data_IF_890728467319
#
_entry.id   IF_890728467319
#
_cell.length_a   1.000
_cell.length_b   1.000
_cell.length_c   1.000
_cell.angle_alpha   90.00
_cell.angle_beta   90.00
_cell.angle_gamma   90.00
#
_symmetry.space_group_name_H-M   'P 1'
#
loop_
_entity.id
_entity.type
_entity.pdbx_description
1 polymer ?
#
# COMPACT_ATOMS: atom_id res chain seq x y z
N UNK A 1 7.40 -14.49 22.30
CA UNK A 1 7.21 -15.27 20.72
C UNK A 1 5.67 -15.20 20.99
N UNK A 2 5.09 -14.41 19.90
CA UNK A 2 3.41 -14.28 19.61
C UNK A 2 3.20 -15.28 19.01
N UNK A 3 2.57 -15.58 19.74
CA UNK A 3 1.71 -17.35 19.28
C UNK A 3 0.75 -16.99 17.47
N UNK A 4 1.02 -18.30 17.05
CA UNK A 4 0.61 -17.90 15.91
C UNK A 4 -1.25 -17.79 15.85
N UNK A 5 -1.67 -18.11 16.38
CA UNK A 5 -3.36 -17.73 16.87
C UNK A 5 -3.66 -16.32 16.97
N UNK A 6 -2.78 -15.54 18.16
CA UNK A 6 -2.73 -14.32 18.46
C UNK A 6 -2.45 -13.09 17.68
N UNK A 7 -1.17 -14.04 16.32
CA UNK A 7 -0.98 -13.18 15.01
C UNK A 7 -2.29 -13.13 14.32
N UNK A 8 -3.10 -14.95 14.38
CA UNK A 8 -4.22 -14.48 13.12
C UNK A 8 -5.11 -13.54 13.68
N UNK A 9 -5.48 -13.39 14.27
CA UNK A 9 -6.45 -12.29 14.85
C UNK A 9 -5.91 -11.10 14.48
N UNK A 10 -4.46 -10.39 15.15
CA UNK A 10 -4.06 -9.07 14.99
C UNK A 10 -3.73 -8.71 13.74
N UNK A 11 -3.99 -9.83 12.53
CA UNK A 11 -4.18 -10.02 10.80
C UNK A 11 -5.49 -9.48 10.85
N UNK A 12 -6.78 -10.20 11.25
CA UNK A 12 -8.03 -10.11 10.94
C UNK A 12 -8.21 -8.42 11.59
N UNK A 13 -7.76 -8.40 12.81
CA UNK A 13 -8.47 -6.85 13.50
C UNK A 13 -7.80 -5.70 12.60
N UNK A 14 -6.40 -5.60 12.10
CA UNK A 14 -6.04 -4.91 10.74
C UNK A 14 -6.79 -4.39 9.43
N UNK A 15 -7.34 -5.93 9.43
CA UNK A 15 -8.24 -5.48 8.04
C UNK A 15 -9.70 -5.34 8.75
N UNK A 16 -10.19 -5.63 9.71
CA UNK A 16 -11.29 -4.96 9.88
C UNK A 16 -11.40 -3.52 10.23
N UNK A 17 -9.73 -3.09 10.82
CA UNK A 17 -9.74 -1.56 11.39
C UNK A 17 -9.50 -1.03 9.79
N UNK A 18 -8.53 -1.30 8.32
CA UNK A 18 -8.79 -0.72 7.38
C UNK A 18 -9.93 -0.64 6.66
N UNK A 19 -10.95 -1.57 7.08
CA UNK A 19 -12.56 -1.65 6.10
C UNK A 19 -13.18 -0.73 7.12
N UNK A 20 -13.07 -0.22 8.15
CA UNK A 20 -13.71 0.94 9.30
C UNK A 20 -13.31 2.02 8.10
N UNK A 21 -11.71 2.08 8.45
CA UNK A 21 -11.12 3.46 7.73
C UNK A 21 -11.35 3.63 6.11
N UNK A 22 -11.55 2.85 5.10
CA UNK A 22 -11.96 2.76 4.08
C UNK A 22 -13.32 2.98 3.90
N UNK A 23 -14.55 2.75 4.49
CA UNK A 23 -15.74 2.98 5.04
C UNK A 23 -15.66 4.53 5.10
N UNK A 24 -14.98 4.79 6.52
CA UNK A 24 -15.23 6.47 6.62
C UNK A 24 -14.70 7.51 5.83
N UNK A 25 -13.44 6.74 5.17
CA UNK A 25 -12.54 7.82 4.42
C UNK A 25 -13.50 7.62 2.81
N UNK A 26 -14.52 7.07 2.13
CA UNK A 26 -15.70 7.04 1.19
C UNK A 26 -16.45 8.20 1.39
N UNK A 27 -17.25 7.98 2.75
CA UNK A 27 -18.15 9.21 2.84
C UNK A 27 -17.36 10.51 2.95
N UNK A 28 -16.65 10.48 3.33
CA UNK A 28 -15.63 11.85 3.64
C UNK A 28 -15.52 12.25 2.57
N UNK A 29 -15.02 11.51 1.35
CA UNK A 29 -14.63 12.14 0.23
C UNK A 29 -15.96 12.34 -1.29
N UNK A 30 -16.73 11.51 -0.54
CA UNK A 30 -18.16 11.56 -1.24
C UNK A 30 -19.40 12.95 -0.68
N UNK A 31 -19.21 13.30 0.52
CA UNK A 31 -19.32 14.05 1.28
C UNK A 31 -19.16 15.70 0.95
N UNK A 32 -17.94 15.60 0.54
CA UNK A 32 -17.25 16.90 0.31
C UNK A 32 -17.52 17.24 -1.04
N UNK A 33 -18.57 16.42 -2.06
CA UNK A 33 -18.64 16.78 -3.14
C UNK A 33 -18.19 17.39 -3.84
N UNK A 34 -17.16 17.50 -4.35
CA UNK A 34 -15.37 17.23 -4.65
C UNK A 34 -15.32 16.48 -6.09
N UNK A 35 -14.91 16.93 -6.97
CA UNK A 35 -14.65 15.84 -8.33
C UNK A 35 -13.91 14.75 -7.80
N UNK A 36 -12.84 15.30 -6.63
CA UNK A 36 -12.29 14.12 -6.34
C UNK A 36 -12.12 13.02 -5.49
N UNK A 37 -13.52 13.50 -4.42
CA UNK A 37 -14.42 12.49 -3.86
C UNK A 37 -15.33 11.59 -4.69
N UNK A 38 -16.33 12.27 -5.64
CA UNK A 38 -16.48 11.27 -6.52
C UNK A 38 -15.86 10.50 -7.47
N UNK A 39 -14.42 10.52 -7.62
CA UNK A 39 -13.49 9.71 -7.70
C UNK A 39 -12.32 8.98 -7.06
N UNK A 40 -13.23 8.84 -5.84
CA UNK A 40 -12.88 7.67 -4.65
C UNK A 40 -11.87 6.66 -5.03
N UNK A 41 -12.13 6.01 -5.80
CA UNK A 41 -11.60 4.57 -6.35
C UNK A 41 -10.86 5.07 -7.35
N UNK A 42 -10.93 6.03 -7.75
CA UNK A 42 -9.32 6.34 -8.40
C UNK A 42 -8.22 6.49 -8.13
N UNK A 43 -7.99 6.46 -6.60
CA UNK A 43 -6.78 6.69 -6.03
C UNK A 43 -5.98 5.34 -6.07
N UNK A 44 -4.97 4.96 -6.23
CA UNK A 44 -4.03 3.86 -6.03
C UNK A 44 -3.99 3.43 -4.09
N UNK A 45 -3.69 4.34 -3.40
CA UNK A 45 -3.96 4.17 -2.14
C UNK A 45 -5.37 3.60 -1.46
N UNK A 46 -6.64 4.02 -2.33
CA UNK A 46 -7.44 3.51 -1.82
C UNK A 46 -8.09 1.65 -2.38
N UNK A 47 -7.01 1.61 -3.71
CA UNK A 47 -6.99 0.15 -3.94
C UNK A 47 -6.29 -0.58 -3.33
N UNK A 48 -5.09 -0.40 -3.13
CA UNK A 48 -4.33 -1.08 -2.37
C UNK A 48 -4.37 -1.19 -0.74
N UNK A 49 -5.19 -0.30 0.07
CA UNK A 49 -6.01 -0.85 0.58
C UNK A 49 -7.31 -1.17 1.02
N UNK A 50 -7.89 -1.69 -0.32
CA UNK A 50 -8.97 -2.80 -0.51
C UNK A 50 -8.07 -4.37 -0.70
N UNK A 51 -7.52 -4.03 -1.36
CA UNK A 51 -6.84 -5.41 -1.61
C UNK A 51 -6.03 -5.83 -0.29
N UNK A 52 -5.23 -4.88 0.78
CA UNK A 52 -5.09 -5.67 1.88
C UNK A 52 -5.97 -5.68 2.98
N UNK A 53 -6.90 -5.28 2.58
CA UNK A 53 -8.38 -5.98 3.94
C UNK A 53 -8.24 -7.14 3.26
N UNK A 54 -8.82 -7.50 2.25
CA UNK A 54 -8.65 -8.81 1.56
C UNK A 54 -7.89 -9.69 1.90
N UNK A 55 -7.11 -9.53 1.79
CA UNK A 55 -5.69 -10.44 1.53
C UNK A 55 -5.56 -10.26 3.71
N UNK A 56 -5.54 -9.68 4.04
CA UNK A 56 -5.57 -9.41 5.54
C UNK A 56 -6.42 -10.36 6.43
N UNK A 57 -7.56 -10.59 5.84
CA UNK A 57 -8.51 -11.59 6.20
C UNK A 57 -8.48 -12.33 5.84
N UNK A 58 -7.65 -13.28 4.37
CA UNK A 58 -7.49 -14.36 4.19
C UNK A 58 -6.09 -14.76 4.79
N UNK A 59 -5.53 -14.05 5.05
CA UNK A 59 -3.98 -14.24 6.02
C UNK A 59 -4.49 -14.49 7.54
N UNK A 60 -5.14 -13.78 7.78
CA UNK A 60 -5.74 -14.18 9.39
C UNK A 60 -6.11 -15.32 9.57
N UNK A 61 -7.67 -16.01 8.39
CA UNK A 61 -7.67 -17.10 8.48
C UNK A 61 -6.57 -17.88 8.71
N UNK A 62 -5.81 -18.43 7.47
CA UNK A 62 -5.17 -19.11 7.22
C UNK A 62 -3.90 -18.92 8.38
N UNK A 63 -3.52 -18.26 9.13
CA UNK A 63 -3.01 -17.98 10.23
C UNK A 63 -3.61 -18.81 11.65
N UNK A 64 -4.92 -18.79 11.63
CA UNK A 64 -5.72 -19.40 12.76
C UNK A 64 -5.60 -21.00 12.21
N UNK A 65 -5.58 -21.41 11.03
CA UNK A 65 -5.78 -23.02 10.94
C UNK A 65 -4.44 -23.57 10.50
N UNK A 66 -3.71 -23.11 9.50
CA UNK A 66 -2.20 -23.65 9.00
C UNK A 66 -1.13 -22.95 9.87
N UNK A 67 -0.29 -24.16 10.35
CA UNK A 67 1.44 -23.69 10.98
C UNK A 67 2.57 -22.99 10.56
N UNK A 68 1.99 -22.29 8.59
CA UNK A 68 3.03 -21.86 7.74
C UNK A 68 1.92 -20.98 7.10
N UNK A 69 2.21 -19.78 6.36
CA UNK A 69 1.67 -19.31 5.19
C UNK A 69 2.47 -20.00 4.24
N UNK A 70 1.38 -20.34 3.58
CA UNK A 70 1.74 -21.10 2.23
C UNK A 70 2.65 -19.94 1.20
N UNK A 71 3.13 -20.32 -0.24
CA UNK A 71 4.34 -19.52 -0.36
C UNK A 71 3.38 -18.66 -1.62
N UNK A 72 2.38 -18.65 -1.94
CA UNK A 72 1.68 -18.05 -2.91
C UNK A 72 1.03 -16.40 -1.69
N UNK A 73 1.02 -16.54 -0.55
CA UNK A 73 0.35 -15.85 0.35
C UNK A 73 1.53 -15.18 0.62
N UNK A 74 2.85 -15.56 0.91
CA UNK A 74 4.00 -14.76 1.31
C UNK A 74 4.50 -13.43 0.15
N UNK A 75 4.37 -14.28 -1.24
CA UNK A 75 4.20 -13.11 -2.74
C UNK A 75 2.86 -12.81 -2.49
N UNK A 76 1.73 -12.82 -2.55
CA UNK A 76 0.77 -12.01 -2.34
C UNK A 76 0.85 -11.10 -1.28
N UNK A 77 1.14 -10.74 -0.06
CA UNK A 77 1.58 -10.12 0.76
C UNK A 77 2.45 -9.16 0.68
N UNK A 78 3.41 -9.52 0.23
CA UNK A 78 4.77 -8.63 -0.13
C UNK A 78 4.44 -7.67 -1.29
N UNK A 79 3.62 -8.28 -2.50
CA UNK A 79 2.76 -7.42 -3.41
C UNK A 79 2.01 -6.22 -3.20
N UNK A 80 1.35 -6.59 -2.02
CA UNK A 80 0.44 -6.00 -1.41
C UNK A 80 0.74 -4.90 -0.62
N UNK A 81 1.66 -5.60 0.43
CA UNK A 81 2.31 -4.65 1.32
C UNK A 81 3.56 -3.65 0.29
N UNK A 82 4.13 -3.83 -0.78
CA UNK A 82 4.67 -2.35 -1.48
C UNK A 82 3.88 -1.58 -1.58
N UNK A 83 2.71 -1.74 -2.49
CA UNK A 83 1.64 -0.78 -2.56
C UNK A 83 1.31 -0.08 -1.39
N UNK A 84 0.64 -0.53 -0.64
CA UNK A 84 0.41 -0.15 0.85
C UNK A 84 1.41 1.06 1.77
N UNK A 85 2.89 0.60 2.17
CA UNK A 85 3.74 1.26 1.99
C UNK A 85 4.01 2.32 1.56
N UNK A 86 4.45 2.00 -0.27
CA UNK A 86 4.33 3.15 -1.05
C UNK A 86 3.71 4.24 -1.09
N UNK A 87 2.24 4.11 -0.67
CA UNK A 87 0.75 5.30 -0.27
C UNK A 87 0.92 5.37 0.89
N UNK A 88 1.95 4.90 1.62
CA UNK A 88 1.96 5.60 3.12
C UNK A 88 3.76 7.01 2.69
N UNK A 89 4.28 6.33 2.34
CA UNK A 89 5.36 7.44 1.76
C UNK A 89 4.76 8.48 0.85
N UNK A 90 4.18 8.50 0.27
CA UNK A 90 3.46 9.10 -0.85
C UNK A 90 3.02 10.72 0.07
N UNK A 91 1.84 9.77 0.33
CA UNK A 91 1.18 10.64 1.59
C UNK A 91 1.55 11.33 2.68
N UNK A 92 2.81 10.77 3.27
CA UNK A 92 3.85 11.75 4.08
C UNK A 92 4.64 12.35 3.58
N UNK A 93 4.84 12.33 2.75
CA UNK A 93 5.58 13.23 1.37
C UNK A 93 4.35 14.76 0.94
N UNK A 94 3.45 14.52 0.82
CA UNK A 94 2.64 15.39 0.34
C UNK A 94 2.09 16.19 1.71
N UNK A 95 1.75 15.48 2.85
CA UNK A 95 1.12 16.24 4.28
C UNK A 95 2.82 16.96 4.78
N UNK A 96 4.12 16.64 4.60
CA UNK A 96 5.30 17.55 5.12
C UNK A 96 5.33 18.90 3.67
N UNK A 97 5.50 18.39 2.51
CA UNK A 97 5.47 19.15 1.85
C UNK A 97 4.17 20.75 2.24
N UNK A 98 2.82 20.13 2.40
CA UNK A 98 2.28 21.26 2.52
C UNK A 98 2.20 21.74 4.21
N UNK A 99 3.30 21.51 5.15
CA UNK A 99 3.44 22.06 5.91
C UNK A 99 4.54 22.79 6.12
N UNK A 100 5.86 22.87 5.25
CA UNK A 100 6.96 23.35 4.63
C UNK A 100 6.44 24.83 3.74
N UNK A 101 5.58 24.85 3.07
CA UNK A 101 4.52 25.71 1.97
C UNK A 101 3.37 26.71 3.16
N UNK A 102 3.23 26.33 4.43
CA UNK A 102 2.33 26.40 4.70
C UNK A 102 0.47 26.28 4.45
N UNK A 103 0.57 25.22 3.65
CA UNK A 103 -0.60 24.99 2.97
C UNK A 103 -2.05 24.07 4.11
N UNK A 104 -2.58 24.43 4.62
CA UNK A 104 -3.57 23.99 5.42
C UNK A 104 -4.26 22.69 4.74
N UNK A 105 -4.04 21.84 5.32
CA UNK A 105 -4.54 20.44 4.62
C UNK A 105 -5.58 19.29 6.17
N UNK A 106 -6.70 19.46 5.54
CA UNK A 106 -7.32 18.71 6.59
C UNK A 106 -6.79 16.89 6.58
N UNK A 107 -6.45 16.37 7.30
CA UNK A 107 -6.13 14.85 7.45
C UNK A 107 -6.98 14.27 8.53
N UNK A 108 -8.23 13.66 8.13
CA UNK A 108 -9.08 13.12 9.06
C UNK A 108 -8.57 11.72 9.68
N UNK A 109 -9.06 11.26 10.63
CA UNK A 109 -8.35 10.10 11.28
C UNK A 109 -8.00 8.94 10.22
N UNK A 110 -9.11 8.43 9.03
CA UNK A 110 -8.76 7.40 8.38
C UNK A 110 -7.80 6.95 7.36
N UNK A 111 -6.99 8.94 7.30
CA UNK A 111 -6.01 8.82 6.33
C UNK A 111 -4.62 8.64 7.11
N UNK A 112 -4.52 8.77 8.34
CA UNK A 112 -3.89 8.57 9.34
C UNK A 112 -3.89 7.09 9.69
N UNK A 113 -5.38 6.57 9.54
CA UNK A 113 -4.55 5.19 9.67
C UNK A 113 -4.12 4.30 8.44
N UNK A 114 -5.06 4.46 7.11
CA UNK A 114 -4.59 4.23 6.21
C UNK A 114 -3.00 4.05 5.78
N UNK A 115 -2.25 5.81 5.85
CA UNK A 115 -1.07 5.78 5.54
C UNK A 115 -0.05 5.74 5.84
N UNK A 116 -0.24 5.58 7.68
CA UNK A 116 0.32 5.33 8.80
C UNK A 116 0.23 4.05 9.56
N UNK A 117 -0.64 4.21 10.15
CA UNK A 117 -0.71 3.04 10.60
C UNK A 117 -0.78 1.69 10.73
N UNK A 118 -1.55 1.41 9.56
CA UNK A 118 -1.42 0.30 8.74
C UNK A 118 -0.26 -0.47 8.21
N UNK A 119 0.57 0.40 7.48
CA UNK A 119 1.63 0.46 7.00
C UNK A 119 2.70 0.03 7.88
N UNK A 120 2.85 0.80 8.97
CA UNK A 120 3.59 -0.05 10.45
C UNK A 120 3.17 -0.87 10.79
N UNK A 121 1.70 -1.46 10.97
CA UNK A 121 1.69 -2.69 11.23
C UNK A 121 2.38 -3.93 10.39
N UNK A 122 2.02 -3.36 9.15
CA UNK A 122 2.57 -4.46 8.00
C UNK A 122 3.87 -4.44 8.37
N UNK A 123 4.40 -3.53 8.12
CA UNK A 123 5.94 -3.74 8.35
C UNK A 123 6.58 -4.86 9.29
N UNK A 124 6.12 -4.45 11.04
CA UNK A 124 6.36 -5.34 11.60
C UNK A 124 5.88 -6.41 11.58
N UNK A 125 4.60 -6.85 11.09
CA UNK A 125 3.76 -8.01 11.04
C UNK A 125 4.88 -8.92 10.23
N UNK A 126 5.41 -7.99 8.89
CA UNK A 126 6.30 -8.83 7.77
C UNK A 126 7.18 -9.58 8.61
N UNK A 127 7.99 -8.64 10.04
CA UNK A 127 9.27 -8.68 10.42
C UNK A 127 9.18 -9.86 11.33
N UNK A 128 8.59 -9.72 12.32
CA UNK A 128 8.49 -10.41 13.57
C UNK A 128 7.30 -11.67 13.52
N UNK A 129 6.11 -11.63 12.42
CA UNK A 129 5.07 -12.08 12.38
C UNK A 129 5.65 -14.21 12.02
N UNK A 130 4.78 -14.95 13.06
CA UNK A 130 5.53 -16.23 13.03
C UNK A 130 4.79 -16.82 11.39
N UNK A 131 5.35 -18.17 11.20
CA UNK A 131 5.32 -18.77 10.03
C UNK A 131 5.29 -18.47 8.71
N UNK A 132 6.10 -16.92 8.77
CA UNK A 132 6.59 -16.39 7.46
C UNK A 132 7.25 -17.55 6.68
N UNK A 133 8.24 -17.18 5.58
CA UNK A 133 8.52 -17.47 4.41
C UNK A 133 10.00 -16.79 3.92
N UNK A 134 10.92 -17.45 3.65
CA UNK A 134 11.39 -15.97 2.64
C UNK A 134 11.11 -16.20 1.39
N UNK A 135 10.79 -14.30 1.18
CA UNK A 135 10.30 -14.15 -0.27
C UNK A 135 11.07 -13.98 -0.99
N UNK A 136 10.60 -14.30 -2.46
CA UNK A 136 11.96 -14.58 -3.63
C UNK A 136 11.67 -12.82 -4.67
N UNK A 137 12.74 -12.68 -4.89
CA UNK A 137 13.57 -11.43 -5.82
C UNK A 137 12.40 -11.48 -7.06
N UNK A 138 11.85 -12.25 -7.71
CA UNK A 138 10.63 -12.03 -8.50
C UNK A 138 9.46 -11.57 -8.11
N UNK A 139 9.14 -11.30 -6.68
CA UNK A 139 8.41 -10.53 -6.68
C UNK A 139 8.52 -9.04 -6.86
N UNK A 140 9.55 -8.18 -7.32
CA UNK A 140 9.91 -7.11 -7.75
C UNK A 140 9.69 -6.73 -8.43
N UNK A 141 9.54 -7.44 -10.44
CA UNK A 141 8.75 -7.27 -11.41
C UNK A 141 7.20 -7.39 -10.57
N UNK A 142 6.31 -8.08 -10.38
CA UNK A 142 5.26 -8.47 -10.32
C UNK A 142 4.76 -7.34 -9.14
N UNK A 143 5.58 -6.94 -8.36
CA UNK A 143 4.92 -5.35 -7.80
C UNK A 143 4.47 -4.03 -8.98
N UNK A 144 5.62 -4.33 -9.56
CA UNK A 144 5.48 -3.01 -10.68
C UNK A 144 4.24 -3.04 -11.45
N UNK A 145 3.51 -4.38 -12.21
CA UNK A 145 2.89 -4.85 -13.20
C UNK A 145 1.29 -3.83 -12.72
N UNK A 146 0.74 -3.60 -11.76
CA UNK A 146 -0.60 -3.00 -11.49
C UNK A 146 -0.13 -1.74 -10.96
N UNK A 147 0.97 -1.36 -10.77
CA UNK A 147 0.98 0.87 -10.85
C UNK A 147 1.26 0.35 -12.23
N UNK A 148 2.04 0.29 -13.37
CA UNK A 148 1.97 0.38 -14.68
C UNK A 148 0.89 0.35 -15.31
N UNK A 149 -0.19 -1.02 -15.16
CA UNK A 149 -1.55 -1.00 -15.54
C UNK A 149 -2.31 0.22 -15.22
N UNK A 150 -2.41 0.37 -13.96
CA UNK A 150 -3.20 1.57 -13.17
C UNK A 150 -2.77 2.74 -13.98
N UNK A 151 -1.64 3.29 -13.43
CA UNK A 151 -1.23 4.35 -14.35
C UNK A 151 -1.17 4.61 -15.84
N UNK A 152 -1.56 3.94 -16.67
CA UNK A 152 -1.49 4.32 -18.09
C UNK A 152 -3.23 4.21 -18.18
N UNK A 153 -3.80 3.14 -17.59
CA UNK A 153 -5.29 3.36 -17.35
C UNK A 153 -6.05 4.77 -17.03
N UNK A 154 -4.76 5.36 -16.00
CA UNK A 154 -5.44 6.37 -15.23
C UNK A 154 -4.98 7.59 -15.94
N UNK A 155 -4.05 7.53 -16.87
CA UNK A 155 -3.94 8.73 -17.88
C UNK A 155 -4.53 8.70 -19.32
N UNK A 156 -5.24 7.61 -19.39
CA UNK A 156 -6.33 7.03 -20.75
C UNK A 156 -7.64 8.08 -20.46
N UNK A 157 -8.00 7.40 -18.72
CA UNK A 157 -9.01 8.04 -18.68
C UNK A 157 -9.27 9.56 -18.31
N UNK A 158 -7.56 10.22 -17.39
CA UNK A 158 -8.05 11.54 -17.45
C UNK A 158 -8.24 12.12 -18.41
N UNK A 159 -8.05 11.81 -19.19
CA UNK A 159 -7.76 12.72 -21.04
C UNK A 159 -9.05 12.83 -21.76
N UNK A 160 -9.95 11.99 -21.01
CA UNK A 160 -11.74 11.71 -21.57
C UNK A 160 -12.25 12.87 -20.27
N UNK A 161 -11.97 12.50 -18.88
CA UNK A 161 -12.61 12.92 -18.43
C UNK A 161 -12.14 14.14 -17.48
N UNK A 162 -11.34 14.78 -17.90
CA UNK A 162 -10.43 16.03 -17.66
C UNK A 162 -9.75 16.09 -16.15
N UNK A 163 -9.69 15.06 -15.26
CA UNK A 163 -9.26 14.80 -14.32
C UNK A 163 -8.44 13.92 -13.36
N UNK A 164 -7.11 14.18 -12.81
CA UNK A 164 -6.23 13.09 -12.73
C UNK A 164 -6.44 12.90 -11.07
N UNK A 165 -5.98 11.78 -10.44
CA UNK A 165 -5.55 11.61 -8.94
C UNK A 165 -4.58 12.37 -8.49
N UNK A 166 -3.35 12.02 -9.05
CA UNK A 166 -1.82 12.86 -8.68
C UNK A 166 -1.66 14.06 -10.44
N UNK A 167 -1.23 15.10 -9.57
CA UNK A 167 -0.90 16.30 -10.57
C UNK A 167 -0.03 15.53 -11.80
N UNK A 168 1.20 14.68 -11.01
CA UNK A 168 2.32 14.36 -12.12
C UNK A 168 1.88 13.81 -13.10
N UNK A 169 0.52 12.92 -13.14
CA UNK A 169 -0.36 12.28 -14.26
C UNK A 169 -0.58 13.11 -15.27
N UNK A 170 -1.45 14.60 -14.60
CA UNK A 170 -2.07 15.53 -15.23
C UNK A 170 -0.99 16.26 -16.30
N UNK A 171 -1.03 16.36 -17.55
CA UNK A 171 -0.44 17.15 -18.55
C UNK A 171 0.17 18.42 -18.37
N UNK A 172 -1.37 18.92 -17.63
CA UNK A 172 -1.33 20.53 -17.51
C UNK A 172 -0.57 20.81 -16.11
N UNK A 173 -0.82 20.30 -15.74
CA UNK A 173 -0.09 20.28 -14.54
C UNK A 173 2.02 20.41 -14.07
N UNK A 174 2.35 19.43 -15.47
CA UNK A 174 3.80 19.34 -15.56
C UNK A 174 4.15 20.19 -16.85
N UNK A 175 5.49 20.38 -16.77
CA UNK A 175 6.27 21.21 -17.75
C UNK A 175 6.18 20.16 -18.91
N UNK A 176 6.09 19.18 -19.29
CA UNK A 176 5.96 18.72 -20.28
C UNK A 176 6.67 16.57 -20.09
N UNK A 177 5.77 16.41 -21.27
CA UNK A 177 6.28 14.41 -21.02
C UNK A 177 7.32 14.55 -20.44
N UNK A 178 8.33 14.87 -20.48
CA UNK A 178 9.89 14.28 -20.06
C UNK A 178 9.69 14.54 -18.20
N UNK A 179 9.12 15.21 -18.04
CA UNK A 179 8.70 15.07 -16.28
C UNK A 179 7.49 14.48 -16.01
N UNK A 180 6.17 14.13 -16.66
CA UNK A 180 5.54 13.08 -16.48
C UNK A 180 6.14 11.85 -16.55
N UNK A 181 7.49 11.61 -17.44
CA UNK A 181 7.90 10.57 -17.60
C UNK A 181 8.54 10.01 -16.07
N UNK A 182 9.84 11.37 -15.85
CA UNK A 182 10.37 11.42 -15.19
C UNK A 182 9.65 11.14 -13.67
N UNK A 183 8.88 11.72 -13.22
CA UNK A 183 8.30 11.32 -12.04
C UNK A 183 7.00 10.06 -11.86
N UNK A 184 6.91 9.54 -13.36
CA UNK A 184 6.50 8.21 -12.68
C UNK A 184 7.69 7.22 -12.55
N UNK A 185 8.68 7.29 -13.22
CA UNK A 185 10.04 6.78 -12.75
C UNK A 185 10.33 6.55 -11.28
N UNK A 186 10.26 7.72 -11.08
CA UNK A 186 10.65 7.96 -9.46
C UNK A 186 9.46 7.23 -8.64
N UNK A 187 8.49 7.28 -9.02
CA UNK A 187 7.50 6.66 -8.36
C UNK A 187 7.68 4.97 -8.04
N UNK A 188 7.51 4.64 -9.43
CA UNK A 188 8.06 3.21 -9.98
C UNK A 188 9.30 3.09 -9.06
N UNK A 189 10.20 3.44 -9.02
CA UNK A 189 11.60 2.76 -7.92
C UNK A 189 11.16 3.08 -6.94
N UNK A 190 10.35 3.91 -6.19
CA UNK A 190 9.69 3.91 -4.88
C UNK A 190 9.01 2.13 -4.75
N UNK A 191 8.17 1.86 -5.36
CA UNK A 191 7.97 0.94 -5.61
C UNK A 191 8.35 -0.69 -5.45
N UNK A 192 9.56 -0.02 -6.75
CA UNK A 192 10.58 -1.65 -6.52
C UNK A 192 12.07 -1.48 -5.14
N UNK A 193 12.00 -0.25 -4.47
CA UNK A 193 12.91 -0.06 -3.34
C UNK A 193 12.20 -0.63 -2.01
N UNK A 194 10.76 -0.59 -2.22
CA UNK A 194 9.93 -0.90 -1.26
C UNK A 194 10.21 -2.78 -0.94
N UNK A 195 9.85 -2.97 -2.23
CA UNK A 195 9.89 -4.99 -2.54
C UNK A 195 10.95 -5.08 -2.15
N UNK A 196 11.87 -4.04 -2.56
CA UNK A 196 13.44 -4.99 -2.46
C UNK A 196 13.75 -5.17 -0.81
N UNK A 197 13.33 -4.00 -0.02
CA UNK A 197 13.39 -4.17 1.00
C UNK A 197 12.84 -5.28 2.02
N UNK A 198 11.24 -5.41 1.41
CA UNK A 198 10.81 -6.35 2.19
C UNK A 198 11.16 -7.75 1.90
N UNK A 199 12.06 -7.75 0.40
CA UNK A 199 12.86 -9.12 0.49
C UNK A 199 13.82 -9.26 1.68
N UNK A 200 14.63 -8.24 1.46
CA UNK A 200 15.63 -8.49 2.16
C UNK A 200 15.30 -9.29 4.06
N UNK A 201 14.42 -8.36 4.41
CA UNK A 201 13.71 -8.19 5.50
C UNK A 201 12.92 -9.38 5.72
N UNK A 202 12.60 -10.27 4.88
CA UNK A 202 12.00 -11.46 4.81
C UNK A 202 13.51 -12.98 5.21
N UNK A 203 14.25 -12.75 4.92
CA UNK A 203 15.48 -13.46 4.98
C UNK A 203 16.74 -12.79 6.69
N UNK A 204 16.43 -12.20 7.35
CA UNK A 204 17.13 -11.25 8.51
C UNK A 204 16.89 -12.05 9.14
N UNK A 205 16.09 -12.88 9.81
CA UNK A 205 15.28 -13.70 10.75
C UNK A 205 15.57 -15.74 10.37
N UNK A 206 16.50 -15.85 9.34
CA UNK A 206 16.40 -17.84 9.20
C UNK A 206 17.54 -18.08 9.20
N UNK A 207 18.22 -17.38 10.07
CA UNK A 207 19.91 -17.77 10.53
C UNK A 207 20.26 -19.22 11.85
N UNK A 208 19.08 -18.63 12.67
CA UNK A 208 19.10 -19.29 13.63
C UNK A 208 18.13 -20.49 13.76
N UNK A 209 17.75 -20.93 12.76
CA UNK A 209 17.23 -22.83 12.61
C UNK A 209 17.95 -23.81 12.31
N UNK A 210 18.80 -23.13 11.81
CA UNK A 210 19.94 -24.19 11.15
C UNK A 210 21.39 -24.55 11.72
N UNK A 211 21.47 -24.23 13.15
CA UNK A 211 22.65 -24.08 14.28
C UNK A 211 21.80 -25.57 15.34
N UNK A 212 20.99 -25.97 15.26
CA UNK A 212 20.36 -27.04 16.08
C UNK A 212 20.37 -28.28 15.20
#
# INVERSE_FOLDING_TARGET
MISRTAFGWSRLLAAAVCGVALVHRMFWGLGSQTIAGQNFFAYLTIESNIAYTVLGVVAGVIALRMPEDPPWLTTARAIVLSWTITAGLAFALIVWQAGVRGIPITVPWSDVVLHFVLPAYAILAWVFGPGRRRASWRIVPYVLLYPVAWGLFTIWRGGIIGWYPYYFLDPRQVSGIPEMVLTCMIALGIFAMVACGLVLLSRMHTTEASAL
#
